data_IF_851503324911
#
_entry.id   IF_851503324911
#
_cell.length_a   1.000
_cell.length_b   1.000
_cell.length_c   1.000
_cell.angle_alpha   90.00
_cell.angle_beta   90.00
_cell.angle_gamma   90.00
#
_symmetry.space_group_name_H-M   'P 1'
#
loop_
_entity.id
_entity.type
_entity.pdbx_description
1 polymer ?
#
# COMPACT_ATOMS: atom_id res chain seq x y z
N UNK A 1 6.12 63.83 -46.73
CA UNK A 1 5.82 63.22 -45.51
C UNK A 1 6.00 61.63 -45.50
N UNK A 2 7.19 61.37 -45.06
CA UNK A 2 7.13 59.81 -44.66
C UNK A 2 6.19 58.89 -43.47
N UNK A 3 5.26 58.22 -43.80
CA UNK A 3 4.40 57.96 -43.03
C UNK A 3 5.39 56.93 -42.63
N UNK A 4 6.12 57.15 -41.06
CA UNK A 4 7.29 55.47 -40.54
C UNK A 4 5.83 54.65 -40.40
N UNK A 5 6.08 53.60 -41.07
CA UNK A 5 5.78 52.04 -40.56
C UNK A 5 5.87 52.11 -39.35
N UNK A 6 5.06 51.76 -38.31
CA UNK A 6 5.01 51.39 -37.19
C UNK A 6 5.68 49.64 -37.14
N UNK A 7 6.41 49.49 -36.21
CA UNK A 7 7.15 47.80 -36.36
C UNK A 7 6.27 47.26 -36.33
N UNK A 8 6.23 45.73 -36.87
CA UNK A 8 5.31 44.77 -36.50
C UNK A 8 5.22 44.79 -35.08
N UNK A 9 4.46 44.56 -34.42
CA UNK A 9 4.25 43.91 -33.21
C UNK A 9 4.95 41.87 -33.04
N UNK A 10 5.55 42.04 -32.42
CA UNK A 10 5.73 40.37 -32.39
C UNK A 10 5.21 39.57 -31.63
N UNK A 11 3.84 38.89 -31.14
CA UNK A 11 3.63 38.89 -30.11
C UNK A 11 4.00 37.05 -30.46
N UNK A 12 5.15 36.78 -29.85
CA UNK A 12 6.38 35.63 -29.69
C UNK A 12 5.68 35.36 -28.63
N UNK A 13 5.04 34.45 -28.07
CA UNK A 13 4.63 33.74 -27.03
C UNK A 13 5.93 33.10 -26.69
N UNK A 14 7.04 33.24 -25.50
CA UNK A 14 7.94 32.40 -25.38
C UNK A 14 7.54 31.08 -24.82
N UNK A 15 7.66 30.35 -25.24
CA UNK A 15 7.08 28.64 -24.85
C UNK A 15 7.39 28.29 -23.69
N UNK A 16 9.39 28.77 -23.44
CA UNK A 16 10.11 27.75 -23.02
C UNK A 16 9.57 27.96 -21.43
N UNK A 17 9.21 29.15 -20.61
CA UNK A 17 8.36 28.89 -19.59
C UNK A 17 7.49 27.31 -19.10
N UNK A 18 6.58 27.60 -19.85
CA UNK A 18 5.60 26.54 -20.26
C UNK A 18 6.37 25.33 -19.98
N UNK A 19 6.76 24.91 -20.75
CA UNK A 19 7.99 23.70 -21.11
C UNK A 19 8.30 23.34 -19.95
N UNK A 20 8.90 24.32 -19.21
CA UNK A 20 9.76 24.32 -18.47
C UNK A 20 8.83 23.16 -17.25
N UNK A 21 7.84 24.02 -17.04
CA UNK A 21 6.93 23.66 -16.05
C UNK A 21 6.42 22.25 -16.36
N UNK A 22 5.76 22.21 -17.58
CA UNK A 22 5.72 20.90 -17.98
C UNK A 22 6.68 19.52 -17.84
N UNK A 23 8.18 20.18 -18.02
CA UNK A 23 9.19 18.82 -17.75
C UNK A 23 9.01 18.68 -16.33
N UNK A 24 9.05 19.92 -15.54
CA UNK A 24 8.95 19.65 -14.05
C UNK A 24 7.85 18.68 -13.22
N UNK A 25 6.95 19.32 -13.59
CA UNK A 25 5.69 18.29 -13.64
C UNK A 25 5.74 16.87 -13.96
N UNK A 26 6.39 16.64 -15.36
CA UNK A 26 6.34 15.26 -15.35
C UNK A 26 7.42 14.80 -14.75
N UNK A 27 8.57 14.73 -14.35
CA UNK A 27 9.34 14.38 -13.77
C UNK A 27 8.69 14.34 -12.28
N UNK A 28 7.98 15.10 -11.65
CA UNK A 28 7.79 14.87 -10.17
C UNK A 28 6.88 13.41 -10.92
N UNK A 29 5.68 13.86 -11.26
CA UNK A 29 4.90 12.70 -11.66
C UNK A 29 5.69 11.36 -11.74
N UNK A 30 6.73 11.61 -12.66
CA UNK A 30 7.66 10.23 -12.47
C UNK A 30 8.20 9.53 -11.66
N UNK A 31 8.37 10.38 -10.37
CA UNK A 31 9.18 9.78 -9.45
C UNK A 31 7.92 9.65 -8.39
N UNK A 32 7.16 10.18 -8.02
CA UNK A 32 6.12 9.92 -7.18
C UNK A 32 5.07 8.62 -7.77
N UNK A 33 4.70 8.53 -8.83
CA UNK A 33 4.02 7.92 -9.69
C UNK A 33 4.62 6.16 -8.97
N UNK A 34 5.64 5.47 -8.91
CA UNK A 34 6.43 4.45 -8.25
C UNK A 34 6.31 4.23 -7.04
N UNK A 35 5.78 5.62 -6.24
CA UNK A 35 5.71 5.38 -4.94
C UNK A 35 4.13 5.12 -4.39
N UNK A 36 2.85 5.18 -5.38
CA UNK A 36 1.95 5.15 -5.13
C UNK A 36 1.34 4.01 -5.38
N UNK A 37 2.28 3.03 -6.31
CA UNK A 37 2.21 1.31 -6.63
C UNK A 37 3.05 0.97 -6.12
N UNK A 38 2.26 0.23 -5.10
CA UNK A 38 2.78 -1.19 -4.58
C UNK A 38 2.93 -1.34 -3.35
N UNK A 39 2.01 -1.89 -2.64
CA UNK A 39 2.56 -2.80 -1.58
C UNK A 39 2.25 -3.96 -1.93
N UNK A 40 3.42 -5.14 -1.55
CA UNK A 40 3.66 -6.22 -2.27
C UNK A 40 2.49 -7.04 -2.57
N UNK A 41 1.96 -7.61 -3.77
CA UNK A 41 1.14 -8.16 -4.01
C UNK A 41 1.40 -9.88 -3.17
N UNK A 42 0.64 -9.82 -2.05
CA UNK A 42 0.41 -11.05 -1.52
C UNK A 42 -0.58 -11.79 -1.50
N UNK A 43 -1.19 -12.84 -1.34
CA UNK A 43 -2.01 -13.71 -2.17
C UNK A 43 -2.53 -13.67 -0.31
N UNK A 44 -3.89 -13.23 0.04
CA UNK A 44 -4.52 -13.17 1.56
C UNK A 44 -4.81 -14.97 1.55
N UNK A 45 -4.54 -14.96 2.75
CA UNK A 45 -5.05 -16.38 3.32
C UNK A 45 -6.55 -15.86 3.63
N UNK A 46 -7.59 -16.64 2.88
CA UNK A 46 -8.87 -16.65 2.95
C UNK A 46 -9.83 -17.10 3.97
N UNK A 47 -10.63 -16.54 4.70
CA UNK A 47 -11.37 -16.91 5.55
C UNK A 47 -12.98 -16.63 5.34
N UNK A 48 -13.62 -17.54 6.65
CA UNK A 48 -15.12 -17.57 6.34
C UNK A 48 -15.72 -16.22 7.39
N UNK A 49 -14.64 -16.06 8.77
CA UNK A 49 -15.55 -14.83 9.27
C UNK A 49 -14.49 -13.87 9.27
N UNK A 50 -13.81 -13.05 8.23
CA UNK A 50 -13.78 -11.77 8.17
C UNK A 50 -14.29 -10.49 8.43
N UNK A 51 -13.83 -9.85 9.10
CA UNK A 51 -14.27 -8.79 10.08
C UNK A 51 -13.49 -7.43 9.17
N UNK A 52 -14.46 -6.29 8.21
CA UNK A 52 -13.75 -5.73 7.68
C UNK A 52 -12.83 -4.51 8.57
N UNK A 53 -11.51 -3.91 8.07
CA UNK A 53 -10.89 -3.57 8.82
C UNK A 53 -10.67 -2.20 7.93
N UNK A 54 -11.49 -1.32 8.07
CA UNK A 54 -11.30 -0.32 6.87
C UNK A 54 -9.91 1.05 7.73
N UNK A 55 -9.81 1.01 8.87
CA UNK A 55 -7.95 0.88 9.26
C UNK A 55 -6.71 0.88 8.57
N UNK A 56 -6.80 -0.53 7.93
CA UNK A 56 -5.96 -1.27 7.43
C UNK A 56 -5.81 -0.58 6.07
N UNK A 57 -7.06 -0.16 5.51
CA UNK A 57 -7.01 0.56 3.76
C UNK A 57 -6.28 2.28 4.18
N UNK A 58 -5.94 2.54 4.75
CA UNK A 58 -5.21 4.20 4.85
C UNK A 58 -4.28 3.96 4.71
N UNK A 59 -3.49 5.17 3.69
CA UNK A 59 -2.15 5.00 3.12
C UNK A 59 -1.07 5.05 4.32
N UNK A 60 -1.82 5.74 5.60
CA UNK A 60 -0.41 5.77 6.93
C UNK A 60 -0.78 4.85 7.13
N UNK A 61 -1.68 3.15 7.33
CA UNK A 61 -1.48 2.52 8.56
C UNK A 61 -0.15 1.66 8.00
N UNK A 62 0.06 1.45 9.45
CA UNK A 62 1.52 0.46 9.60
C UNK A 62 1.52 -0.72 9.33
N UNK A 63 1.94 -1.08 8.03
CA UNK A 63 1.72 -2.44 7.55
C UNK A 63 2.71 -3.45 7.60
N UNK A 64 2.97 -4.72 8.08
CA UNK A 64 4.34 -5.91 7.76
C UNK A 64 3.31 -6.86 6.32
N UNK A 65 4.07 -6.63 5.39
CA UNK A 65 3.96 -8.23 4.25
C UNK A 65 4.64 -9.10 4.74
N UNK A 66 4.12 -10.20 4.57
CA UNK A 66 4.99 -11.29 4.49
C UNK A 66 5.02 -11.82 3.42
N UNK A 67 5.81 -12.26 2.91
CA UNK A 67 5.61 -12.59 1.19
C UNK A 67 5.95 -14.06 1.29
N UNK A 68 5.83 -14.99 0.23
CA UNK A 68 5.95 -16.39 0.26
C UNK A 68 7.41 -16.80 0.16
N UNK A 69 8.55 -16.54 -0.21
CA UNK A 69 10.00 -16.56 0.22
C UNK A 69 10.40 -16.05 1.82
N UNK A 70 9.78 -15.64 2.23
CA UNK A 70 9.52 -15.25 3.70
C UNK A 70 10.61 -13.84 3.55
N UNK A 71 10.40 -13.06 3.14
CA UNK A 71 10.73 -11.70 3.25
C UNK A 71 9.82 -10.71 3.37
N UNK A 72 9.87 -9.93 4.28
CA UNK A 72 9.27 -8.85 4.54
C UNK A 72 9.28 -7.29 4.27
N UNK A 73 8.39 -6.58 4.18
CA UNK A 73 7.81 -5.40 3.88
C UNK A 73 7.51 -4.33 4.78
N UNK A 74 7.88 -3.27 4.65
CA UNK A 74 7.05 -2.65 5.93
C UNK A 74 6.66 -1.21 5.22
N UNK A 75 5.18 -1.10 5.31
CA UNK A 75 4.33 0.36 4.74
C UNK A 75 4.54 1.41 6.33
N UNK A 76 4.29 2.42 5.83
CA UNK A 76 4.71 3.37 4.98
C UNK A 76 5.98 2.99 4.28
N UNK A 77 6.18 2.89 2.57
CA UNK A 77 7.30 2.81 1.88
C UNK A 77 7.88 1.93 1.43
N UNK A 78 7.01 0.73 1.55
CA UNK A 78 7.24 -0.91 0.84
C UNK A 78 8.62 -1.29 0.79
N UNK A 79 9.51 -0.43 1.50
CA UNK A 79 10.84 -1.21 2.30
C UNK A 79 10.85 -2.50 2.47
N UNK A 80 12.02 -3.35 2.20
CA UNK A 80 12.36 -4.66 2.74
C UNK A 80 12.54 -4.17 3.81
N UNK A 81 12.58 -4.92 4.78
CA UNK A 81 13.62 -5.21 5.99
C UNK A 81 13.53 -6.63 6.54
N UNK A 82 14.20 -6.21 7.38
CA UNK A 82 14.96 -7.63 7.87
C UNK A 82 14.51 -7.61 9.24
N UNK A 83 14.42 -8.72 9.88
CA UNK A 83 13.18 -9.41 10.75
C UNK A 83 13.69 -8.54 12.83
N UNK A 84 14.82 -8.56 12.58
CA UNK A 84 15.75 -7.43 13.16
C UNK A 84 15.67 -6.46 13.66
N UNK A 85 15.56 -5.83 12.11
CA UNK A 85 15.15 -4.04 12.00
C UNK A 85 13.26 -3.85 12.47
N UNK A 86 13.00 -4.71 12.40
CA UNK A 86 11.53 -4.80 12.56
C UNK A 86 11.10 -3.77 14.00
N UNK A 87 11.14 -4.06 15.15
CA UNK A 87 11.17 -3.51 16.34
C UNK A 87 11.28 -1.87 16.36
N UNK A 88 12.42 -1.61 15.58
CA UNK A 88 12.94 -0.08 15.73
C UNK A 88 11.97 0.19 14.64
N UNK A 89 11.78 -0.21 13.81
CA UNK A 89 11.36 0.80 12.29
C UNK A 89 9.61 1.09 12.97
N UNK A 90 9.39 -0.32 13.66
CA UNK A 90 7.47 0.36 13.66
C UNK A 90 7.66 1.02 14.88
N UNK A 91 8.28 0.74 15.75
CA UNK A 91 8.55 1.94 17.17
C UNK A 91 8.04 3.34 16.43
N UNK A 92 9.38 3.74 15.40
CA UNK A 92 9.65 4.80 15.18
C UNK A 92 8.59 5.58 14.48
N UNK A 93 7.48 4.43 13.58
CA UNK A 93 6.05 5.02 12.66
C UNK A 93 5.51 5.19 13.89
N UNK A 94 5.11 4.77 14.64
CA UNK A 94 4.59 4.59 16.01
C UNK A 94 4.32 5.82 16.80
N UNK A 95 5.81 6.43 17.06
CA UNK A 95 5.67 7.64 17.58
C UNK A 95 4.81 8.95 17.42
N UNK A 96 4.72 9.14 16.50
CA UNK A 96 3.91 10.17 15.73
C UNK A 96 2.24 9.86 15.34
N UNK A 97 2.14 8.82 16.03
CA UNK A 97 0.36 8.11 15.24
C UNK A 97 -0.50 8.08 16.69
N UNK A 98 -1.65 8.35 16.59
CA UNK A 98 -2.28 8.08 17.64
C UNK A 98 -3.09 6.73 17.36
N UNK A 99 -3.23 6.42 16.34
CA UNK A 99 -3.68 4.68 15.90
C UNK A 99 -1.89 3.90 16.20
N UNK A 100 -1.82 3.25 16.98
CA UNK A 100 -0.50 2.52 17.14
C UNK A 100 -0.97 0.81 16.63
N UNK A 101 -1.94 0.19 15.95
CA UNK A 101 -2.70 -0.82 15.35
C UNK A 101 -1.34 -0.63 14.38
N UNK A 102 -0.67 -2.10 14.10
CA UNK A 102 0.00 -2.84 13.32
C UNK A 102 -0.40 -3.97 12.78
N UNK A 103 -0.54 -3.41 11.06
CA UNK A 103 -1.54 -5.23 10.37
C UNK A 103 -0.28 -6.06 10.11
N UNK A 104 -0.67 -7.32 9.62
CA UNK A 104 0.03 -7.80 8.79
C UNK A 104 -0.91 -8.68 7.84
N UNK A 105 -0.19 -8.52 7.11
CA UNK A 105 -0.62 -8.89 5.96
C UNK A 105 0.32 -10.16 4.88
N UNK A 106 0.06 -11.45 5.32
CA UNK A 106 0.80 -12.39 4.93
C UNK A 106 0.19 -13.58 3.75
N UNK A 107 1.53 -13.97 2.84
CA UNK A 107 0.67 -14.86 1.82
C UNK A 107 0.28 -15.88 2.11
N UNK A 108 -0.83 -16.67 1.51
CA UNK A 108 -1.61 -18.03 1.81
C UNK A 108 -0.07 -19.32 1.52
N UNK A 109 0.82 -18.86 1.18
CA UNK A 109 1.74 -20.16 1.11
C UNK A 109 2.79 -19.84 1.86
N UNK A 110 2.77 -18.29 2.63
CA UNK A 110 3.91 -17.68 3.47
C UNK A 110 3.98 -19.15 4.38
N UNK A 111 5.52 -19.30 5.19
CA UNK A 111 5.66 -20.16 6.36
C UNK A 111 4.44 -19.83 7.55
N UNK A 112 4.34 -20.54 8.45
CA UNK A 112 3.60 -19.96 9.68
C UNK A 112 4.83 -19.47 10.64
N UNK A 113 5.69 -20.02 10.51
CA UNK A 113 7.08 -19.95 11.87
C UNK A 113 7.33 -18.04 11.04
N UNK A 114 7.16 -17.62 9.39
CA UNK A 114 7.57 -16.48 9.34
C UNK A 114 6.36 -15.21 9.85
N UNK A 115 5.45 -15.85 10.27
CA UNK A 115 4.07 -14.87 10.44
C UNK A 115 4.64 -14.89 12.55
N UNK A 116 4.70 -15.72 12.44
CA UNK A 116 5.08 -16.22 14.09
C UNK A 116 6.24 -15.43 14.28
N UNK A 117 7.30 -15.38 13.70
CA UNK A 117 8.61 -14.05 14.30
C UNK A 117 8.06 -13.12 13.94
N UNK A 118 6.97 -12.62 13.27
CA UNK A 118 6.76 -11.08 12.63
C UNK A 118 5.77 -10.83 13.91
N UNK A 119 4.97 -11.68 14.62
CA UNK A 119 4.23 -11.53 15.83
C UNK A 119 4.92 -11.20 17.28
N UNK A 120 5.93 -11.95 17.19
CA UNK A 120 6.68 -11.88 18.19
C UNK A 120 7.49 -10.97 18.15
N UNK A 121 8.17 -10.61 17.35
CA UNK A 121 8.71 -9.25 17.09
C UNK A 121 8.17 -7.88 17.10
N UNK A 122 7.02 -7.87 17.05
CA UNK A 122 5.94 -6.50 17.40
C UNK A 122 5.49 -6.51 18.96
N UNK A 123 5.11 -8.05 19.33
CA UNK A 123 4.99 -7.86 20.47
C UNK A 123 6.51 -7.40 21.70
N UNK A 124 7.75 -7.59 21.07
CA UNK A 124 8.87 -7.60 21.70
C UNK A 124 8.63 -5.82 21.42
N UNK A 125 8.32 -5.38 20.61
CA UNK A 125 8.67 -3.90 20.14
C UNK A 125 7.18 -2.88 20.74
N UNK A 126 6.56 -3.85 21.83
CA UNK A 126 5.52 -3.24 22.44
C UNK A 126 4.08 -3.11 21.76
N UNK A 127 4.14 -3.60 20.80
CA UNK A 127 3.17 -3.66 19.79
C UNK A 127 2.02 -4.41 20.99
N UNK A 128 0.55 -3.40 21.09
CA UNK A 128 -0.56 -4.24 21.71
C UNK A 128 -1.50 -4.64 21.07
N UNK A 129 -1.83 -4.15 19.38
CA UNK A 129 -2.86 -4.11 18.90
C UNK A 129 -2.12 -4.49 17.66
N UNK A 130 -2.61 -5.68 16.97
CA UNK A 130 -1.93 -6.55 16.02
C UNK A 130 -3.06 -7.04 15.26
N UNK A 131 -3.34 -6.79 14.19
CA UNK A 131 -4.43 -7.07 12.93
C UNK A 131 -3.88 -7.75 11.79
N UNK A 132 -5.07 -8.81 11.36
CA UNK A 132 -4.32 -9.86 10.62
C UNK A 132 -5.13 -9.91 9.57
N UNK A 133 -4.65 -9.45 7.94
CA UNK A 133 -5.35 -8.85 6.95
C UNK A 133 -5.60 -10.40 6.96
N UNK A 134 -6.91 -10.55 5.99
CA UNK A 134 -7.57 -11.72 5.31
C UNK A 134 -8.02 -11.46 4.62
N UNK A 135 -8.36 -12.69 3.57
CA UNK A 135 -9.16 -12.36 2.79
C UNK A 135 -10.78 -13.05 2.66
N UNK A 136 -11.60 -12.52 2.74
CA UNK A 136 -13.03 -13.17 2.76
C UNK A 136 -13.45 -13.95 2.17
N UNK A 137 -13.34 -15.24 2.03
CA UNK A 137 -14.42 -16.49 1.21
C UNK A 137 -15.31 -15.63 0.90
N UNK A 138 -15.56 -16.10 -0.45
CA UNK A 138 -16.71 -15.50 -1.59
C UNK A 138 -17.79 -16.61 -1.40
N UNK A 139 -19.35 -16.56 -0.53
CA UNK A 139 -19.47 -17.05 -0.69
C UNK A 139 -20.03 -18.25 -1.91
N UNK A 140 -20.14 -19.49 -1.83
CA UNK A 140 -20.21 -20.35 -2.91
C UNK A 140 -21.59 -19.69 -3.72
N UNK A 141 -21.52 -20.03 -4.76
CA UNK A 141 -21.75 -19.59 -5.75
C UNK A 141 -22.75 -20.50 -6.14
N UNK A 142 -24.28 -20.68 -6.15
CA UNK A 142 -25.06 -21.79 -6.30
C UNK A 142 -24.87 -22.66 -7.64
N UNK A 143 -24.77 -23.53 -7.85
CA UNK A 143 -24.38 -24.10 -8.90
C UNK A 143 -25.75 -24.17 -9.66
N UNK A 144 -26.18 -23.38 -10.52
CA UNK A 144 -26.89 -23.48 -11.08
C UNK A 144 -27.73 -24.96 -12.29
N UNK A 145 -26.58 -25.73 -11.96
CA UNK A 145 -26.71 -27.30 -12.21
C UNK A 145 -27.18 -28.88 -11.23
N UNK A 146 -27.06 -27.92 -9.70
CA UNK A 146 -27.64 -28.46 -8.72
C UNK A 146 -28.91 -28.46 -8.07
N UNK A 147 -30.40 -28.33 -9.19
CA UNK A 147 -31.36 -28.29 -8.50
C UNK A 147 -31.56 -28.94 -7.35
N UNK A 148 -32.12 -28.34 -5.76
CA UNK A 148 -32.27 -28.96 -4.85
C UNK A 148 -31.43 -29.07 -3.56
N UNK A 149 -30.55 -28.53 -3.26
CA UNK A 149 -29.15 -28.19 -2.32
C UNK A 149 -30.51 -27.21 -1.49
N UNK A 150 -30.19 -28.02 -0.09
CA UNK A 150 -31.14 -26.59 1.26
C UNK A 150 -30.45 -25.85 1.08
N UNK A 151 -30.81 -24.58 1.62
CA UNK A 151 -29.75 -23.55 1.87
C UNK A 151 -29.04 -23.86 3.30
N UNK A 152 -27.86 -23.50 3.24
CA UNK A 152 -27.08 -24.10 4.43
C UNK A 152 -27.29 -22.62 5.61
N UNK A 153 -27.20 -23.35 6.63
CA UNK A 153 -27.69 -22.09 7.49
C UNK A 153 -26.30 -21.06 8.05
#
# INVERSE_FOLDING_TARGET
MDKQKAPPVVNDINVTPMVDVMLVLLIIFMVITPMLTKGQTVEKVVTKNAIAMQAADKEDAIMVAVTRNGQFFLSPGNAQIHIEDLPGKVRDLQTNKLDKTVYIKADARAKYEAVEDVVDNLRAAGVDQVGLITEQAAAPTPDPRRPGAPPVP
#
